data_IF_570124260502
#
_entry.id   IF_570124260502
#
_cell.length_a   1.000
_cell.length_b   1.000
_cell.length_c   1.000
_cell.angle_alpha   90.00
_cell.angle_beta   90.00
_cell.angle_gamma   90.00
#
_symmetry.space_group_name_H-M   'P 1'
#
loop_
_entity.id
_entity.type
_entity.pdbx_description
1 polymer ?
#
# COMPACT_ATOMS: atom_id res chain seq x y z
N UNK A 1 101.71 5.33 10.85
CA UNK A 1 100.78 6.50 10.26
C UNK A 1 99.38 5.67 9.64
N UNK A 2 98.57 5.77 10.60
CA UNK A 2 97.22 4.30 9.96
C UNK A 2 95.68 5.68 9.88
N UNK A 3 95.87 5.54 8.51
CA UNK A 3 94.67 6.37 8.21
C UNK A 3 93.09 5.66 8.11
N UNK A 4 92.33 6.46 9.24
CA UNK A 4 91.25 5.95 9.57
C UNK A 4 90.26 6.31 8.15
N UNK A 5 89.64 5.55 7.25
CA UNK A 5 88.15 5.99 6.89
C UNK A 5 87.25 5.97 6.91
N UNK A 6 87.06 6.94 6.93
CA UNK A 6 85.35 7.08 7.81
C UNK A 6 84.05 6.14 6.71
N UNK A 7 83.17 5.72 6.64
CA UNK A 7 82.24 5.33 5.93
C UNK A 7 80.76 6.00 6.40
N UNK A 8 80.51 6.92 5.47
CA UNK A 8 79.20 7.28 5.38
C UNK A 8 77.89 6.25 5.09
N UNK A 9 77.05 6.14 5.87
CA UNK A 9 75.62 5.55 5.70
C UNK A 9 74.80 6.26 5.30
N UNK A 10 73.91 5.94 3.91
CA UNK A 10 73.36 6.37 3.34
C UNK A 10 71.39 5.71 4.31
N UNK A 11 70.75 7.10 4.79
CA UNK A 11 69.56 6.54 5.07
C UNK A 11 68.66 6.57 4.01
N UNK A 12 68.45 5.99 3.13
CA UNK A 12 67.05 5.36 2.72
C UNK A 12 65.93 5.89 3.15
N UNK A 13 65.21 7.08 3.43
CA UNK A 13 64.16 6.95 4.03
C UNK A 13 62.67 6.85 2.39
N UNK A 14 61.75 5.71 3.86
CA UNK A 14 60.42 5.09 2.88
C UNK A 14 59.75 6.57 3.23
N UNK A 15 59.17 6.97 2.29
CA UNK A 15 57.62 7.86 2.63
C UNK A 15 56.86 6.94 2.25
N UNK A 16 56.21 6.13 3.29
CA UNK A 16 54.65 5.48 3.24
C UNK A 16 53.75 6.30 3.10
N UNK A 17 52.72 5.88 2.02
CA UNK A 17 52.22 6.66 1.27
C UNK A 17 50.36 6.21 2.07
N UNK A 18 49.98 6.98 2.99
CA UNK A 18 49.19 6.10 3.82
C UNK A 18 47.54 6.52 2.30
N UNK A 19 47.55 5.55 2.03
CA UNK A 19 45.94 5.55 1.22
C UNK A 19 45.20 5.50 2.39
N UNK A 20 44.31 6.52 2.66
CA UNK A 20 42.91 6.58 3.37
C UNK A 20 42.00 6.24 2.44
N UNK A 21 41.61 4.87 2.71
CA UNK A 21 40.21 4.71 2.24
C UNK A 21 39.15 5.27 2.87
N UNK A 22 38.45 5.99 2.06
CA UNK A 22 36.87 6.76 2.44
C UNK A 22 36.25 5.20 2.77
N UNK A 23 35.65 4.56 3.63
CA UNK A 23 34.38 4.20 4.00
C UNK A 23 33.76 5.01 3.90
N UNK A 24 32.78 4.92 2.25
CA UNK A 24 31.48 5.42 2.55
C UNK A 24 30.30 4.65 2.89
N UNK A 25 30.42 5.37 3.89
CA UNK A 25 29.09 5.20 4.95
C UNK A 25 27.71 5.35 4.27
N UNK A 26 27.17 4.19 3.81
CA UNK A 26 25.52 4.03 3.11
C UNK A 26 25.06 4.85 3.97
N UNK A 27 24.32 5.65 3.59
CA UNK A 27 23.40 6.60 4.74
C UNK A 27 22.30 5.90 4.68
N UNK A 28 21.56 5.74 6.02
CA UNK A 28 20.82 5.13 6.16
C UNK A 28 19.68 5.32 5.36
N UNK A 29 18.88 4.54 4.79
CA UNK A 29 17.56 4.28 4.16
C UNK A 29 16.63 5.04 4.78
N UNK A 30 15.89 6.65 3.90
CA UNK A 30 14.98 7.59 4.98
C UNK A 30 13.58 6.58 4.64
N UNK A 31 12.83 6.37 6.14
CA UNK A 31 12.01 5.83 6.41
C UNK A 31 11.05 7.30 5.31
N UNK A 32 9.62 6.42 5.01
CA UNK A 32 8.96 7.04 4.25
C UNK A 32 8.14 8.38 5.29
N UNK A 33 7.34 9.20 4.57
CA UNK A 33 7.14 10.98 5.82
C UNK A 33 5.43 10.76 5.40
N UNK A 34 4.93 10.88 6.79
CA UNK A 34 3.63 11.12 6.39
C UNK A 34 3.14 12.66 6.00
N UNK A 35 2.64 13.02 5.09
CA UNK A 35 2.59 14.01 4.06
C UNK A 35 0.90 14.55 3.58
N UNK A 36 0.65 15.96 3.89
CA UNK A 36 -0.98 16.19 3.36
C UNK A 36 -0.64 15.81 2.07
N UNK A 37 -2.31 15.77 1.61
CA UNK A 37 -2.77 15.23 0.59
C UNK A 37 -2.86 15.78 -0.71
N UNK A 38 -2.26 15.74 -1.79
CA UNK A 38 -1.93 16.25 -2.86
C UNK A 38 -2.98 16.54 -3.61
N UNK A 39 -2.74 18.26 -4.63
CA UNK A 39 -3.90 18.72 -5.12
C UNK A 39 -4.58 17.67 -6.40
N UNK A 40 -3.41 16.79 -6.95
CA UNK A 40 -3.93 15.60 -7.87
C UNK A 40 -2.99 14.67 -7.85
N UNK A 41 -3.45 13.78 -8.46
CA UNK A 41 -3.35 12.49 -8.85
C UNK A 41 -3.14 11.38 -9.87
N UNK A 42 -2.02 11.03 -10.31
CA UNK A 42 -2.11 9.80 -11.71
C UNK A 42 -2.77 8.53 -11.40
N UNK A 43 -3.30 8.32 -10.54
CA UNK A 43 -3.99 6.93 -10.38
C UNK A 43 -4.86 6.58 -9.50
N UNK A 44 -5.69 6.04 -9.26
CA UNK A 44 -6.63 5.15 -8.10
C UNK A 44 -7.01 4.20 -8.61
N UNK A 45 -6.76 2.97 -7.19
CA UNK A 45 -7.35 1.99 -7.29
C UNK A 45 -8.23 1.57 -5.68
N UNK A 46 -7.92 0.58 -6.10
CA UNK A 46 -9.29 -0.27 -4.78
C UNK A 46 -9.62 -1.60 -5.02
N UNK A 47 -9.31 -2.17 -3.70
CA UNK A 47 -9.31 -3.88 -3.44
C UNK A 47 -10.65 -3.77 -2.73
N UNK A 48 -10.74 -4.92 -2.93
CA UNK A 48 -12.08 -5.59 -2.31
C UNK A 48 -11.15 -6.97 -1.42
N UNK A 49 -10.50 -7.05 0.01
CA UNK A 49 -9.88 -8.25 0.16
C UNK A 49 -11.08 -9.29 1.04
N UNK A 50 -10.65 -10.16 0.77
CA UNK A 50 -11.32 -11.55 1.18
C UNK A 50 -10.29 -12.43 1.98
N UNK A 51 -10.85 -13.25 2.67
CA UNK A 51 -10.17 -14.43 3.51
C UNK A 51 -9.88 -15.22 2.32
N UNK A 52 -10.36 -15.49 1.54
CA UNK A 52 -10.68 -16.69 0.38
C UNK A 52 -9.27 -16.10 -0.58
N UNK A 53 -8.85 -14.72 -0.57
CA UNK A 53 -7.84 -14.94 -1.28
C UNK A 53 -6.67 -14.64 -0.73
N UNK A 54 -6.44 -15.23 0.60
CA UNK A 54 -5.16 -15.17 1.50
C UNK A 54 -4.39 -16.72 0.91
N UNK A 55 -2.69 -16.42 0.98
CA UNK A 55 -1.85 -17.14 0.48
C UNK A 55 -0.79 -17.21 1.44
N UNK A 56 -0.62 -18.54 1.29
CA UNK A 56 0.97 -19.14 2.47
C UNK A 56 2.30 -18.03 1.45
N UNK A 57 3.07 -18.24 2.73
CA UNK A 57 4.45 -17.88 2.13
C UNK A 57 4.94 -19.27 0.93
N UNK A 58 4.21 -20.20 0.74
CA UNK A 58 4.54 -20.82 -0.79
C UNK A 58 3.68 -20.64 -1.30
N UNK A 59 2.49 -19.93 -1.59
CA UNK A 59 2.14 -19.59 -2.46
C UNK A 59 0.90 -20.36 -2.45
N UNK A 60 0.58 -21.55 -1.58
CA UNK A 60 -0.26 -22.26 -1.59
C UNK A 60 -1.61 -21.54 -1.02
N UNK A 61 -2.79 -21.44 -1.25
CA UNK A 61 -4.15 -21.01 -0.49
C UNK A 61 -3.94 -21.84 0.75
N UNK A 62 -4.21 -20.37 2.25
CA UNK A 62 -3.89 -20.22 3.56
C UNK A 62 -5.55 -20.06 4.09
N UNK A 63 -6.32 -20.35 5.28
CA UNK A 63 -7.40 -19.71 5.96
C UNK A 63 -6.86 -18.52 5.94
N UNK A 64 -7.90 -17.23 5.55
CA UNK A 64 -7.66 -16.28 6.04
C UNK A 64 -8.93 -15.99 7.10
N UNK A 65 -9.31 -15.12 7.97
CA UNK A 65 -10.49 -14.81 8.96
C UNK A 65 -11.58 -14.85 8.41
N UNK A 66 -12.40 -16.15 9.01
CA UNK A 66 -13.52 -16.48 8.18
C UNK A 66 -14.64 -14.81 8.57
N UNK A 67 -15.88 -14.25 7.54
CA UNK A 67 -16.20 -13.50 7.85
C UNK A 67 -16.04 -12.56 7.68
N UNK A 68 -14.65 -12.15 7.66
CA UNK A 68 -14.01 -10.69 7.82
C UNK A 68 -13.98 -10.22 6.39
N UNK A 69 -13.46 -9.05 5.90
CA UNK A 69 -13.24 -8.22 4.65
C UNK A 69 -12.53 -6.75 4.86
N UNK A 70 -12.05 -6.46 3.90
CA UNK A 70 -11.39 -5.11 3.90
C UNK A 70 -11.43 -4.16 2.60
N UNK A 71 -11.60 -3.43 2.63
CA UNK A 71 -11.73 -2.33 1.86
C UNK A 71 -10.85 -1.63 1.70
N UNK A 72 -9.40 -1.28 0.37
CA UNK A 72 -8.57 -0.55 0.45
C UNK A 72 -8.45 0.06 -0.68
N UNK A 73 -8.66 1.31 -0.75
CA UNK A 73 -8.63 2.54 -1.14
C UNK A 73 -7.23 3.44 -2.02
N UNK A 74 -6.50 3.50 -2.46
CA UNK A 74 -5.41 3.99 -3.21
C UNK A 74 -5.53 5.11 -3.75
N UNK A 75 -4.66 5.63 -3.74
CA UNK A 75 -5.00 7.60 -4.84
C UNK A 75 -3.27 7.71 -4.92
N UNK A 76 -2.57 7.74 -5.95
CA UNK A 76 -1.10 7.53 -6.09
C UNK A 76 -0.99 8.73 -7.06
N UNK A 77 -0.26 9.83 -6.51
CA UNK A 77 0.90 10.52 -7.16
C UNK A 77 2.58 10.19 -7.47
N UNK A 78 2.31 9.34 -8.63
CA UNK A 78 3.66 8.90 -8.67
C UNK A 78 4.97 9.71 -8.90
N UNK A 79 4.66 10.93 -9.58
CA UNK A 79 5.89 12.25 -9.54
C UNK A 79 6.50 12.31 -8.58
N UNK A 80 5.44 12.50 -7.74
CA UNK A 80 5.99 13.03 -6.51
C UNK A 80 6.05 11.56 -5.33
N UNK A 81 5.90 10.56 -5.71
CA UNK A 81 5.86 9.38 -4.97
C UNK A 81 4.78 9.41 -3.67
N UNK A 82 3.83 9.59 -3.90
CA UNK A 82 2.95 9.88 -2.63
C UNK A 82 1.72 8.69 -2.80
N UNK A 83 1.34 8.23 -2.12
CA UNK A 83 0.20 7.23 -2.11
C UNK A 83 -0.63 8.04 -0.76
N UNK A 84 -1.82 7.94 -0.67
CA UNK A 84 -2.73 8.54 0.25
C UNK A 84 -4.08 6.93 0.07
N UNK A 85 -4.35 6.75 1.28
CA UNK A 85 -4.60 5.59 1.75
C UNK A 85 -6.04 5.66 2.70
N UNK A 86 -6.73 5.19 1.99
CA UNK A 86 -7.98 4.57 2.81
C UNK A 86 -8.55 3.52 3.14
N UNK A 87 -8.63 2.33 4.43
CA UNK A 87 -8.35 1.29 4.85
C UNK A 87 -9.35 1.24 5.68
N UNK A 88 -10.61 -0.07 5.78
CA UNK A 88 -11.60 0.01 6.50
C UNK A 88 -11.55 -1.45 6.73
N UNK A 89 -11.65 -2.23 7.45
CA UNK A 89 -11.62 -3.41 7.82
C UNK A 89 -12.71 -3.85 8.67
N UNK A 90 -14.03 -4.75 8.18
CA UNK A 90 -14.67 -5.38 8.88
C UNK A 90 -14.58 -6.80 9.31
N UNK A 91 -14.69 -7.14 10.64
CA UNK A 91 -14.58 -8.56 11.04
C UNK A 91 -13.09 -8.93 11.58
N UNK A 92 -12.22 -8.40 11.50
CA UNK A 92 -10.47 -8.77 11.31
C UNK A 92 -10.33 -7.80 12.93
N UNK A 93 -10.06 -9.57 13.60
CA UNK A 93 -9.88 -9.25 15.23
C UNK A 93 -8.44 -9.31 15.33
N UNK A 94 -7.68 -8.31 15.98
CA UNK A 94 -6.30 -7.76 16.55
C UNK A 94 -5.67 -8.62 17.61
N UNK A 95 -4.78 -9.18 18.11
CA UNK A 95 -4.05 -7.85 17.69
C UNK A 95 -3.37 -8.20 16.59
N UNK A 96 -2.58 -7.10 15.84
CA UNK A 96 -1.84 -7.10 14.67
C UNK A 96 -0.81 -8.47 14.83
N UNK A 97 0.02 -8.32 13.82
CA UNK A 97 1.13 -9.09 13.88
C UNK A 97 1.93 -9.44 12.33
N UNK A 98 2.86 -9.21 12.21
CA UNK A 98 3.79 -9.26 11.01
C UNK A 98 5.54 -9.31 11.20
N UNK A 99 6.50 -9.57 10.37
CA UNK A 99 7.41 -9.46 10.31
C UNK A 99 7.98 -7.97 10.43
N UNK A 100 7.07 -7.32 9.25
CA UNK A 100 7.57 -6.00 8.70
C UNK A 100 6.89 -5.07 9.94
N UNK A 101 7.45 -3.58 9.65
CA UNK A 101 7.00 -2.62 10.76
C UNK A 101 5.63 -2.64 11.34
N UNK A 102 4.79 -3.04 10.43
CA UNK A 102 3.46 -2.88 10.42
C UNK A 102 2.61 -3.97 10.08
N UNK A 103 1.65 -4.40 9.84
CA UNK A 103 0.80 -5.39 9.54
C UNK A 103 -0.11 -5.72 8.02
N UNK A 104 -0.14 -3.98 7.76
CA UNK A 104 -1.26 -3.87 6.70
C UNK A 104 -0.36 -3.25 5.52
N UNK A 105 0.04 -4.04 4.55
CA UNK A 105 0.94 -3.78 3.39
C UNK A 105 0.25 -3.81 1.84
N UNK A 106 0.67 -3.43 1.02
CA UNK A 106 1.08 -3.71 -0.29
C UNK A 106 2.08 -4.20 -0.98
N UNK A 107 2.22 -5.55 -1.30
CA UNK A 107 2.57 -7.08 -1.59
C UNK A 107 2.94 -6.84 -3.43
N UNK A 108 4.41 -6.99 -3.94
CA UNK A 108 4.55 -7.05 -5.88
C UNK A 108 4.03 -9.11 -5.29
N UNK A 109 2.57 -8.92 -5.48
CA UNK A 109 2.00 -10.40 -5.47
C UNK A 109 1.09 -10.27 -6.56
N UNK A 110 1.45 -10.87 -7.91
CA UNK A 110 -0.39 -11.51 -8.59
C UNK A 110 -0.99 -12.48 -7.79
N UNK A 111 -1.90 -12.74 -8.36
CA UNK A 111 -2.85 -13.03 -7.68
C UNK A 111 -3.07 -14.50 -7.47
N UNK A 112 -3.26 -15.58 -6.40
CA UNK A 112 -2.34 -16.69 -5.98
C UNK A 112 -1.25 -16.63 -5.84
N UNK A 113 -0.48 -15.77 -5.99
CA UNK A 113 0.95 -15.95 -5.44
C UNK A 113 1.11 -15.29 -4.10
N UNK A 114 2.27 -15.80 -3.54
CA UNK A 114 2.98 -15.08 -2.38
C UNK A 114 4.36 -13.52 -3.24
N UNK A 115 4.45 -12.74 -2.99
CA UNK A 115 5.12 -11.87 -2.59
C UNK A 115 6.09 -10.47 -1.54
N UNK A 116 6.97 -9.99 -2.19
CA UNK A 116 7.42 -9.07 -0.89
C UNK A 116 6.48 -8.11 -0.81
N UNK A 117 5.89 -7.57 0.76
CA UNK A 117 5.69 -6.12 1.35
C UNK A 117 6.58 -5.57 0.06
N UNK A 118 6.37 -4.01 -0.16
CA UNK A 118 6.41 -2.81 -0.75
C UNK A 118 6.56 -1.77 -0.28
N UNK A 119 4.99 -1.81 0.32
CA UNK A 119 4.68 -0.06 1.13
C UNK A 119 3.81 -1.09 2.81
N UNK A 120 4.04 -0.57 3.56
CA UNK A 120 3.25 -0.95 4.82
C UNK A 120 2.62 0.50 5.23
N UNK A 121 1.77 0.60 5.91
CA UNK A 121 0.56 1.18 6.19
C UNK A 121 0.45 1.54 7.53
N UNK A 122 0.20 2.13 8.28
CA UNK A 122 -0.55 2.27 10.28
C UNK A 122 -1.41 1.23 9.85
N UNK A 123 -1.74 0.30 11.12
CA UNK A 123 -2.87 -0.84 11.16
C UNK A 123 -3.71 -0.08 11.38
N UNK A 124 -5.08 -0.24 11.05
CA UNK A 124 -6.25 0.23 11.21
C UNK A 124 -6.80 0.05 12.54
N UNK A 125 -7.59 0.89 13.13
CA UNK A 125 -8.16 1.10 14.61
C UNK A 125 -9.40 1.62 14.75
N UNK A 126 -10.05 1.14 15.73
CA UNK A 126 -11.45 1.34 16.11
C UNK A 126 -12.08 0.61 16.99
N UNK A 127 -13.63 0.50 17.29
CA UNK A 127 -14.25 -0.05 17.65
C UNK A 127 -15.61 -0.94 16.71
N UNK A 128 -15.10 -2.47 16.52
CA UNK A 128 -16.11 -2.91 15.43
C UNK A 128 -15.72 -2.55 14.14
N UNK A 129 -15.51 -1.28 13.45
CA UNK A 129 -15.03 -0.85 12.06
C UNK A 129 -13.56 -0.44 12.76
N UNK A 130 -12.90 -1.21 11.95
CA UNK A 130 -11.04 -1.23 12.31
C UNK A 130 -10.91 0.34 10.80
N UNK A 131 -10.67 1.12 11.12
CA UNK A 131 -10.01 2.36 10.08
C UNK A 131 -8.55 2.95 9.84
N UNK A 132 -7.55 3.20 8.95
CA UNK A 132 -6.76 4.13 9.07
C UNK A 132 -6.71 4.84 7.34
N UNK A 133 -6.37 5.66 7.68
CA UNK A 133 -5.98 6.60 6.66
C UNK A 133 -5.35 7.59 6.67
N UNK A 134 -4.40 8.16 5.43
CA UNK A 134 -3.59 9.42 5.24
C UNK A 134 -2.89 9.36 4.08
N UNK A 135 -1.48 9.77 4.08
CA UNK A 135 -0.73 10.20 2.45
C UNK A 135 0.78 9.82 3.38
N UNK A 136 1.22 8.92 2.49
CA UNK A 136 2.51 8.92 2.67
C UNK A 136 3.30 9.27 1.56
N UNK A 137 4.52 9.66 1.32
CA UNK A 137 5.33 9.88 0.78
C UNK A 137 7.05 8.95 0.66
N UNK A 138 7.52 8.36 -0.46
CA UNK A 138 8.47 7.82 -0.54
C UNK A 138 9.90 8.68 -0.48
N UNK A 139 10.91 8.10 -0.08
CA UNK A 139 11.59 6.81 -0.19
C UNK A 139 10.10 6.07 0.79
N UNK A 140 10.19 4.70 0.19
CA UNK A 140 9.60 3.50 1.13
C UNK A 140 10.25 2.67 1.98
N UNK A 141 9.64 2.17 3.00
CA UNK A 141 10.57 1.02 3.69
C UNK A 141 9.33 0.09 4.47
N UNK A 142 9.93 -1.20 4.70
CA UNK A 142 8.58 -2.07 4.95
C UNK A 142 9.05 -1.94 6.73
N UNK A 143 10.31 -2.25 7.06
CA UNK A 143 11.16 -2.97 7.89
C UNK A 143 11.55 -4.29 8.17
N UNK A 144 10.96 -5.05 6.43
CA UNK A 144 11.85 -6.34 6.78
C UNK A 144 12.65 -6.70 4.85
N UNK A 145 13.52 -7.30 5.86
CA UNK A 145 14.88 -7.04 4.83
C UNK A 145 14.21 -9.17 4.11
N UNK A 146 14.67 -8.73 2.71
CA UNK A 146 15.35 -9.46 1.90
C UNK A 146 16.03 -10.62 1.53
N UNK A 147 16.21 -11.49 1.00
CA UNK A 147 17.14 -12.73 0.71
C UNK A 147 18.26 -11.92 0.62
N UNK A 148 18.46 -10.22 -0.12
CA UNK A 148 19.53 -10.17 -0.31
C UNK A 148 19.85 -9.25 1.09
N UNK A 149 19.57 -9.03 1.96
CA UNK A 149 19.81 -7.87 3.24
C UNK A 149 19.17 -7.38 2.90
N UNK A 150 18.53 -6.35 2.19
CA UNK A 150 17.92 -4.90 1.81
C UNK A 150 16.53 -4.93 2.28
N UNK A 151 16.15 -3.74 2.68
CA UNK A 151 14.36 -3.80 3.21
C UNK A 151 13.41 -4.02 2.09
N UNK A 152 12.69 -4.55 2.08
CA UNK A 152 11.69 -4.77 0.65
C UNK A 152 11.17 -3.85 0.06
N UNK A 153 11.11 -2.52 0.74
CA UNK A 153 10.63 -1.53 0.09
C UNK A 153 11.87 -0.68 -0.91
N UNK A 154 12.58 -1.08 -0.46
CA UNK A 154 14.19 0.14 -0.62
C UNK A 154 13.96 0.15 -2.32
N UNK A 155 13.63 1.19 -2.41
CA UNK A 155 14.08 1.72 -4.27
C UNK A 155 12.53 1.35 -5.23
N UNK A 156 11.54 0.75 -4.41
CA UNK A 156 10.34 0.58 -4.98
C UNK A 156 9.41 2.18 -5.48
N UNK A 157 8.82 2.47 -6.66
CA UNK A 157 8.73 3.60 -6.83
C UNK A 157 6.71 2.98 -7.27
N UNK A 158 6.33 3.88 -6.84
CA UNK A 158 4.98 4.40 -6.93
C UNK A 158 4.32 4.08 -8.91
N UNK A 159 5.36 4.33 -9.95
CA UNK A 159 5.13 3.98 -10.93
C UNK A 159 4.88 2.33 -11.50
N UNK A 160 5.80 1.49 -10.32
CA UNK A 160 5.70 0.45 -10.47
C UNK A 160 4.21 -0.16 -10.45
N UNK A 161 3.36 0.21 -9.53
CA UNK A 161 2.03 0.18 -9.74
C UNK A 161 1.17 0.52 -10.50
N UNK A 162 1.52 1.87 -11.60
CA UNK A 162 1.08 1.83 -12.45
C UNK A 162 1.33 1.44 -13.80
N UNK A 163 2.18 0.74 -14.03
CA UNK A 163 2.94 0.43 -14.92
C UNK A 163 1.50 -1.61 -15.04
N UNK A 164 1.75 -1.79 -13.68
CA UNK A 164 1.39 -3.58 -13.72
C UNK A 164 0.50 -3.98 -12.30
N UNK A 165 -1.04 -2.64 -12.19
CA UNK A 165 -1.74 -3.02 -10.97
C UNK A 165 -2.04 -4.36 -10.69
N UNK A 166 -2.14 -5.09 -11.77
CA UNK A 166 -2.39 -6.80 -11.27
C UNK A 166 -1.71 -7.40 -10.78
N UNK A 167 -0.15 -6.87 -10.68
CA UNK A 167 0.62 -7.43 -10.08
C UNK A 167 1.08 -7.21 -9.25
N UNK A 168 -0.38 -6.45 -8.38
CA UNK A 168 0.09 -6.25 -6.85
C UNK A 168 -1.21 -6.21 -5.61
N UNK A 169 -1.04 -6.84 -4.67
CA UNK A 169 -2.46 -6.84 -3.73
C UNK A 169 -2.09 -6.16 -2.49
N UNK A 170 -2.93 -5.96 -1.48
CA UNK A 170 -3.40 -5.25 -0.68
C UNK A 170 -3.73 -6.42 0.81
N UNK A 171 -3.19 -6.81 1.86
CA UNK A 171 -3.42 -7.66 2.71
C UNK A 171 -3.21 -6.88 4.56
N UNK A 172 -4.28 -7.54 5.02
CA UNK A 172 -3.32 -7.49 6.48
C UNK A 172 -3.64 -8.73 7.26
N UNK A 173 -2.61 -8.53 8.50
CA UNK A 173 -2.26 -9.98 9.38
C UNK A 173 -2.87 -9.68 10.30
N UNK A 174 -3.15 -11.01 11.24
CA UNK A 174 -3.27 -10.90 12.86
C UNK A 174 -2.46 -11.79 13.40
N UNK A 175 -2.22 -12.13 14.78
CA UNK A 175 -1.53 -13.10 15.56
C UNK A 175 -2.35 -14.66 14.92
N UNK A 176 -3.38 -14.47 15.01
CA UNK A 176 -4.05 -15.65 14.84
C UNK A 176 -4.45 -15.91 13.38
N UNK A 177 -4.04 -14.84 12.41
CA UNK A 177 -3.64 -15.37 10.87
C UNK A 177 -2.69 -14.87 10.45
N UNK A 178 -1.82 -15.36 10.46
CA UNK A 178 -0.39 -14.89 10.45
C UNK A 178 -0.15 -14.57 8.70
N UNK A 179 -0.21 -15.78 7.87
CA UNK A 179 -0.41 -15.03 6.51
C UNK A 179 -1.19 -14.61 5.61
N UNK A 180 -2.12 -13.97 6.21
CA UNK A 180 -3.32 -12.51 6.28
C UNK A 180 -4.62 -13.32 6.97
N UNK A 181 -5.70 -12.24 7.43
CA UNK A 181 -6.89 -12.42 7.53
C UNK A 181 -7.46 -12.38 6.28
N UNK A 182 -7.13 -11.24 5.42
CA UNK A 182 -7.80 -10.79 4.62
C UNK A 182 -6.65 -10.34 3.47
N UNK A 183 -7.26 -10.48 2.10
CA UNK A 183 -6.18 -10.39 0.94
C UNK A 183 -7.21 -9.58 -0.57
N UNK A 184 -6.23 -9.41 -1.02
CA UNK A 184 -6.95 -8.85 -2.33
C UNK A 184 -6.06 -8.03 -3.12
N UNK A 185 -6.72 -8.05 -4.26
CA UNK A 185 -5.63 -7.91 -5.81
C UNK A 185 -6.13 -6.26 -5.98
N UNK A 186 -5.52 -5.46 -6.77
CA UNK A 186 -5.19 -4.04 -6.73
C UNK A 186 -6.17 -3.76 -8.46
N UNK A 187 -7.50 -2.92 -8.02
CA UNK A 187 -8.34 -2.94 -9.40
C UNK A 187 -8.19 -1.27 -9.32
N UNK A 188 -7.63 -1.31 -10.59
CA UNK A 188 -7.25 0.49 -11.25
C UNK A 188 -9.35 1.02 -11.16
N UNK A 189 -9.32 2.25 -10.68
CA UNK A 189 -10.41 2.67 -10.81
C UNK A 189 -10.35 3.57 -12.14
N UNK A 190 -11.33 4.01 -13.05
CA UNK A 190 -11.61 4.34 -13.79
C UNK A 190 -11.26 6.22 -13.79
N UNK A 191 -10.17 6.64 -14.83
CA UNK A 191 -10.21 8.68 -14.50
C UNK A 191 -11.91 8.82 -14.08
N UNK A 192 -11.97 9.71 -13.24
CA UNK A 192 -13.25 10.37 -13.08
C UNK A 192 -14.07 9.03 -12.60
N UNK A 193 -13.93 8.04 -11.66
CA UNK A 193 -14.65 7.23 -11.57
C UNK A 193 -15.71 8.12 -10.17
N UNK A 194 -16.62 7.87 -9.95
CA UNK A 194 -17.33 9.16 -9.32
C UNK A 194 -16.60 9.19 -8.24
N UNK A 195 -17.01 10.37 -7.51
CA UNK A 195 -16.49 10.54 -5.95
C UNK A 195 -17.66 9.91 -5.84
N UNK A 196 -17.20 9.24 -4.79
CA UNK A 196 -18.44 8.39 -4.08
C UNK A 196 -18.08 9.28 -2.75
N UNK A 197 -18.46 10.01 -2.44
CA UNK A 197 -18.52 11.39 -1.71
C UNK A 197 -18.43 10.75 -0.04
N UNK A 198 -17.54 10.55 -0.06
CA UNK A 198 -17.03 10.67 1.85
C UNK A 198 -16.19 12.07 1.65
N UNK A 199 -16.47 13.04 1.25
CA UNK A 199 -15.89 14.23 1.53
C UNK A 199 -15.92 14.28 2.78
N UNK A 200 -14.73 14.40 3.87
CA UNK A 200 -14.20 14.58 4.90
C UNK A 200 -14.60 15.68 4.58
N UNK A 201 -15.61 16.52 5.16
CA UNK A 201 -15.76 18.25 5.32
C UNK A 201 -15.23 18.45 6.58
N UNK A 202 -14.08 19.44 6.20
CA UNK A 202 -13.21 20.04 7.50
C UNK A 202 -14.94 20.50 8.26
N UNK A 203 -14.73 20.27 9.43
CA UNK A 203 -15.77 20.88 10.43
C UNK A 203 -15.45 22.68 10.04
N UNK A 204 -16.19 23.64 9.44
CA UNK A 204 -16.42 24.71 9.68
C UNK A 204 -17.13 25.16 10.64
N UNK A 205 -16.46 25.70 12.26
CA UNK A 205 -16.82 25.86 13.29
C UNK A 205 -17.53 27.14 13.23
N UNK A 206 -18.02 27.27 12.09
CA UNK A 206 -19.29 28.84 11.73
C UNK A 206 -20.30 27.79 11.45
N UNK A 207 -21.36 27.80 12.76
CA UNK A 207 -22.52 27.07 12.91
C UNK A 207 -23.35 28.08 11.49
N UNK A 208 -23.92 27.84 10.95
CA UNK A 208 -24.95 28.34 9.96
C UNK A 208 -25.66 27.29 9.17
N UNK A 209 -26.82 26.69 9.50
CA UNK A 209 -27.59 25.41 9.09
C UNK A 209 -28.17 26.49 7.50
N UNK A 210 -27.93 25.65 6.64
CA UNK A 210 -28.43 25.90 5.30
C UNK A 210 -29.23 24.87 4.89
N UNK A 211 -30.58 25.45 4.38
CA UNK A 211 -31.88 24.92 4.06
C UNK A 211 -31.50 23.40 3.11
N UNK A 212 -32.13 22.64 3.43
CA UNK A 212 -32.31 20.91 2.73
C UNK A 212 -33.23 21.50 1.15
N UNK A 213 -32.42 21.63 0.19
CA UNK A 213 -33.65 21.59 -0.93
C UNK A 213 -33.74 20.55 -1.67
N UNK A 214 -34.86 19.85 -1.27
CA UNK A 214 -35.59 18.64 -1.89
C UNK A 214 -35.26 18.80 -3.28
N UNK A 215 -34.34 18.03 -4.00
CA UNK A 215 -34.76 17.91 -5.40
C UNK A 215 -35.85 16.66 -5.81
N UNK A 216 -36.39 16.97 -6.68
CA UNK A 216 -37.66 15.83 -6.80
C UNK A 216 -37.19 14.65 -7.98
N UNK A 217 -37.69 13.42 -7.18
CA UNK A 217 -37.67 12.06 -7.78
C UNK A 217 -38.75 12.47 -8.99
N UNK A 218 -38.45 12.28 -10.27
CA UNK A 218 -39.27 12.03 -11.66
C UNK A 218 -39.34 10.51 -11.37
N UNK A 219 -40.51 9.91 -11.35
CA UNK A 219 -41.34 8.93 -11.81
C UNK A 219 -41.20 8.26 -13.25
N UNK A 220 -40.85 7.51 -13.08
CA UNK A 220 -40.31 6.34 -14.92
C UNK A 220 -41.75 5.35 -14.59
N UNK A 221 -42.91 6.30 -15.20
CA UNK A 221 -43.90 4.71 -15.87
C UNK A 221 -43.21 3.46 -16.60
N UNK A 222 -43.32 2.34 -16.23
CA UNK A 222 -43.28 1.33 -17.24
C UNK A 222 -44.19 0.98 -17.38
N UNK A 223 -44.94 1.18 -18.59
CA UNK A 223 -46.38 0.55 -19.19
C UNK A 223 -46.08 -1.03 -19.57
N UNK A 224 -47.33 -1.64 -18.77
CA UNK A 224 -47.36 -3.20 -18.98
C UNK A 224 -48.19 -3.27 -20.39
N UNK A 225 -47.53 -3.74 -21.03
CA UNK A 225 -48.64 -4.49 -22.84
C UNK A 225 -49.08 -5.64 -21.96
N UNK A 226 -50.08 -5.73 -21.92
CA UNK A 226 -51.37 -6.84 -21.92
C UNK A 226 -51.37 -7.68 -23.30
N UNK A 227 -50.83 -8.53 -23.33
CA UNK A 227 -51.53 -9.63 -24.71
C UNK A 227 -52.82 -10.25 -24.40
N UNK A 228 -53.52 -10.17 -24.88
CA UNK A 228 -54.97 -10.69 -24.85
C UNK A 228 -54.59 -11.87 -25.60
N UNK A 229 -54.72 -13.44 -24.89
CA UNK A 229 -54.77 -14.29 -25.95
C UNK A 229 -56.23 -14.75 -26.27
N UNK A 230 -57.21 -14.60 -27.15
CA UNK A 230 -58.35 -15.28 -27.74
C UNK A 230 -58.18 -16.80 -27.50
N UNK A 231 -59.38 -17.55 -26.80
CA UNK A 231 -59.43 -18.69 -27.67
C UNK A 231 -60.75 -18.84 -28.04
N UNK A 232 -60.52 -18.86 -29.05
CA UNK A 232 -61.31 -20.09 -30.47
C UNK A 232 -61.61 -21.53 -30.07
N UNK A 233 -63.07 -21.20 -29.45
CA UNK A 233 -64.06 -22.71 -29.25
C UNK A 233 -64.15 -23.25 -30.78
N UNK A 234 -63.88 -24.59 -31.26
CA UNK A 234 -64.73 -25.06 -32.44
C UNK A 234 -65.64 -26.00 -31.74
N UNK A 235 -66.81 -26.47 -32.12
CA UNK A 235 -67.54 -27.58 -32.01
C UNK A 235 -67.00 -28.83 -32.68
#
# INVERSE_FOLDING_TARGET
MTTKKARFAAIAGATGVVALLAVAGAAPASAETVVERPDSFTSSYTVAATPDQVVGPDGAAAPGEPGAMGTFNFMINSDLEIICYDITLNGVTPPYESGAKTATHVHEAVAGASGPPRLAFPNPEGDGVLTSSGCLQGPFTTGLEGDDGVDTGEGFSLKEIEANPAGFSADTHTSTYVPGAVRGQLTMLPDGGADTGVAMNPVDESGAALPLALGAVGAVAVGAVMVARSRTRTA
#
